data_IF_826404290363
#
_entry.id   IF_826404290363
#
_cell.length_a   1.000
_cell.length_b   1.000
_cell.length_c   1.000
_cell.angle_alpha   90.00
_cell.angle_beta   90.00
_cell.angle_gamma   90.00
#
_symmetry.space_group_name_H-M   'P 1'
#
loop_
_entity.id
_entity.type
_entity.pdbx_description
1 polymer ?
2 polymer ?
3 non-polymer ?
4 non-polymer ?
5 non-polymer ?
6 non-polymer ?
7 water ?
#
# COMPACT_ATOMS: atom_id res chain seq x y z
N UNK A 1 3.82 -7.64 11.93
CA UNK A 1 2.44 -7.35 12.36
C UNK A 1 2.24 -7.92 13.76
N UNK A 2 1.86 -7.08 14.70
CA UNK A 2 1.61 -7.52 16.07
C UNK A 2 0.09 -7.59 16.25
N UNK A 3 -0.38 -8.68 16.85
CA UNK A 3 -1.77 -8.86 17.24
C UNK A 3 -2.76 -9.09 16.11
N UNK A 4 -2.29 -9.60 14.97
CA UNK A 4 -3.18 -9.87 13.84
C UNK A 4 -3.43 -11.35 13.68
N UNK A 5 -3.50 -11.81 12.42
CA UNK A 5 -3.72 -13.23 12.14
C UNK A 5 -3.04 -13.55 10.82
N UNK A 6 -2.87 -14.85 10.51
CA UNK A 6 -2.33 -15.28 9.24
C UNK A 6 -3.33 -14.86 8.15
N UNK A 7 -2.84 -14.24 7.05
CA UNK A 7 -3.69 -13.87 5.91
C UNK A 7 -3.90 -15.19 5.15
N UNK A 8 -5.12 -15.76 5.03
CA UNK A 8 -5.25 -17.02 4.26
C UNK A 8 -4.60 -16.88 2.88
N UNK A 9 -3.88 -17.92 2.43
CA UNK A 9 -3.16 -17.92 1.14
C UNK A 9 -4.08 -17.45 0.02
N UNK A 10 -3.66 -16.41 -0.70
CA UNK A 10 -4.42 -15.85 -1.82
C UNK A 10 -5.35 -14.71 -1.43
N UNK A 11 -5.48 -14.36 -0.10
CA UNK A 11 -6.37 -13.24 0.27
C UNK A 11 -5.72 -11.83 0.30
N UNK A 12 -4.38 -11.72 0.13
CA UNK A 12 -3.66 -10.43 0.04
C UNK A 12 -2.81 -10.61 -1.23
N UNK A 13 -3.46 -10.81 -2.43
CA UNK A 13 -2.67 -11.17 -3.64
C UNK A 13 -1.85 -10.07 -4.24
N UNK A 14 -1.96 -8.87 -3.69
CA UNK A 14 -1.19 -7.71 -4.15
C UNK A 14 0.06 -7.52 -3.32
N UNK A 15 0.20 -8.26 -2.20
CA UNK A 15 1.33 -8.14 -1.28
C UNK A 15 2.62 -8.50 -2.00
N UNK A 16 3.63 -7.66 -1.85
CA UNK A 16 4.93 -7.91 -2.44
C UNK A 16 5.91 -8.14 -1.26
N UNK A 17 6.89 -9.00 -1.49
CA UNK A 17 8.01 -9.24 -0.61
C UNK A 17 9.25 -8.73 -1.34
N UNK A 18 9.99 -7.79 -0.69
CA UNK A 18 11.23 -7.29 -1.29
C UNK A 18 12.44 -7.94 -0.62
N UNK A 19 13.35 -8.45 -1.46
CA UNK A 19 14.55 -9.13 -0.98
C UNK A 19 15.82 -8.43 -1.47
N UNK A 20 16.87 -8.38 -0.62
CA UNK A 20 18.21 -7.87 -1.04
C UNK A 20 19.22 -8.98 -0.72
N UNK A 21 19.83 -9.57 -1.75
CA UNK A 21 20.73 -10.73 -1.58
C UNK A 21 19.98 -11.92 -0.94
N UNK A 22 18.68 -12.03 -1.23
CA UNK A 22 17.81 -13.09 -0.72
C UNK A 22 17.30 -12.90 0.70
N UNK A 23 17.74 -11.84 1.35
CA UNK A 23 17.32 -11.53 2.70
C UNK A 23 16.09 -10.62 2.65
N UNK A 24 15.18 -10.81 3.60
CA UNK A 24 13.96 -10.02 3.77
C UNK A 24 14.31 -8.54 3.97
N UNK A 25 13.80 -7.67 3.10
CA UNK A 25 14.08 -6.23 3.22
C UNK A 25 12.86 -5.44 3.69
N UNK A 26 11.76 -5.59 2.95
CA UNK A 26 10.55 -4.78 3.08
C UNK A 26 9.37 -5.44 2.40
N UNK A 27 8.21 -4.79 2.52
CA UNK A 27 6.99 -5.13 1.82
C UNK A 27 6.78 -4.14 0.71
N UNK A 28 5.74 -4.38 -0.08
CA UNK A 28 5.36 -3.55 -1.22
C UNK A 28 3.95 -3.88 -1.68
N UNK A 29 3.40 -3.09 -2.59
CA UNK A 29 2.05 -3.32 -3.14
C UNK A 29 2.12 -3.27 -4.66
N UNK A 30 1.66 -4.34 -5.32
CA UNK A 30 1.57 -4.43 -6.78
C UNK A 30 0.33 -3.59 -7.19
N UNK A 31 0.49 -2.59 -8.06
CA UNK A 31 -0.66 -1.77 -8.49
C UNK A 31 -1.04 -2.05 -9.97
N UNK A 32 -0.21 -2.80 -10.71
CA UNK A 32 -0.48 -3.32 -12.07
C UNK A 32 0.61 -4.33 -12.37
N UNK A 33 0.73 -4.87 -13.59
CA UNK A 33 1.71 -5.93 -13.81
C UNK A 33 3.20 -5.48 -13.75
N UNK A 34 3.48 -4.18 -13.88
CA UNK A 34 4.85 -3.66 -13.96
C UNK A 34 5.31 -2.91 -12.73
N UNK A 35 4.40 -2.27 -12.02
CA UNK A 35 4.74 -1.35 -10.93
C UNK A 35 4.38 -1.82 -9.53
N UNK A 36 5.25 -1.50 -8.58
CA UNK A 36 5.10 -1.76 -7.15
C UNK A 36 5.25 -0.45 -6.36
N UNK A 37 4.42 -0.26 -5.35
CA UNK A 37 4.56 0.89 -4.47
C UNK A 37 5.14 0.38 -3.15
N UNK A 38 6.22 1.04 -2.69
CA UNK A 38 6.85 0.68 -1.41
C UNK A 38 7.17 1.97 -0.62
N UNK A 39 8.03 1.89 0.41
CA UNK A 39 8.44 3.06 1.21
C UNK A 39 9.85 3.40 0.80
N UNK A 40 10.16 4.70 0.71
CA UNK A 40 11.50 5.20 0.40
C UNK A 40 12.55 4.74 1.42
N UNK A 41 12.22 4.76 2.74
CA UNK A 41 13.22 4.41 3.78
C UNK A 41 13.81 3.00 3.63
N UNK A 42 13.10 2.08 2.93
CA UNK A 42 13.50 0.69 2.65
C UNK A 42 14.84 0.66 1.94
N UNK A 43 15.14 1.72 1.16
CA UNK A 43 16.31 1.75 0.30
C UNK A 43 17.46 2.62 0.79
N UNK A 44 17.37 3.16 2.02
CA UNK A 44 18.41 4.04 2.59
C UNK A 44 19.81 3.42 2.61
N UNK A 45 19.90 2.10 2.86
CA UNK A 45 21.19 1.41 2.97
C UNK A 45 21.54 0.47 1.79
N UNK A 46 20.83 0.54 0.66
CA UNK A 46 21.15 -0.36 -0.47
C UNK A 46 22.52 0.01 -1.05
N UNK A 47 23.40 -0.97 -1.28
CA UNK A 47 24.68 -0.64 -1.92
C UNK A 47 24.72 -1.16 -3.35
N UNK A 48 24.25 -2.42 -3.53
CA UNK A 48 24.17 -3.03 -4.85
C UNK A 48 22.71 -3.15 -5.25
N UNK A 49 22.30 -2.21 -6.11
CA UNK A 49 20.95 -2.09 -6.62
C UNK A 49 20.53 -3.30 -7.48
N UNK A 50 21.51 -4.07 -8.02
CA UNK A 50 21.30 -5.26 -8.86
C UNK A 50 20.78 -6.52 -8.13
N UNK A 51 20.86 -6.57 -6.78
CA UNK A 51 20.44 -7.73 -5.98
C UNK A 51 19.07 -7.56 -5.30
N UNK A 52 18.29 -6.59 -5.79
CA UNK A 52 16.96 -6.25 -5.30
C UNK A 52 15.95 -7.01 -6.11
N UNK A 53 15.18 -7.86 -5.44
CA UNK A 53 14.18 -8.74 -6.06
C UNK A 53 12.84 -8.49 -5.40
N UNK A 54 11.78 -8.52 -6.22
CA UNK A 54 10.38 -8.44 -5.76
C UNK A 54 9.74 -9.82 -5.97
N UNK A 55 9.03 -10.33 -4.97
CA UNK A 55 8.39 -11.65 -5.08
C UNK A 55 6.88 -11.42 -4.90
N UNK A 56 6.06 -11.91 -5.88
CA UNK A 56 4.60 -11.83 -5.81
C UNK A 56 4.13 -13.23 -5.62
N UNK A 57 2.92 -13.40 -5.09
CA UNK A 57 2.32 -14.73 -4.89
C UNK A 57 2.90 -15.46 -3.70
N UNK A 58 3.64 -14.74 -2.86
CA UNK A 58 4.27 -15.29 -1.66
C UNK A 58 3.29 -15.42 -0.56
N UNK A 59 3.46 -16.44 0.28
CA UNK A 59 2.61 -16.64 1.45
C UNK A 59 3.48 -17.19 2.62
N UNK A 60 4.08 -18.37 2.42
CA UNK A 60 4.92 -19.07 3.41
C UNK A 60 6.37 -19.04 2.96
N UNK A 61 7.21 -18.41 3.76
CA UNK A 61 8.64 -18.25 3.42
C UNK A 61 9.48 -19.52 3.53
N UNK A 62 8.96 -20.56 4.19
CA UNK A 62 9.73 -21.80 4.38
C UNK A 62 9.55 -22.78 3.25
N UNK A 63 8.61 -22.51 2.34
CA UNK A 63 8.31 -23.49 1.29
C UNK A 63 8.02 -22.81 -0.04
N UNK A 64 8.44 -23.43 -1.14
CA UNK A 64 8.11 -22.97 -2.49
C UNK A 64 6.92 -23.80 -2.93
N UNK A 65 5.76 -23.17 -3.21
CA UNK A 65 4.58 -23.94 -3.66
C UNK A 65 4.25 -23.75 -5.14
N UNK A 66 5.02 -22.94 -5.84
CA UNK A 66 4.83 -22.70 -7.27
C UNK A 66 3.99 -21.47 -7.64
N UNK A 67 3.38 -20.80 -6.68
CA UNK A 67 2.60 -19.60 -6.97
C UNK A 67 3.48 -18.34 -6.89
N UNK A 68 4.71 -18.48 -6.35
CA UNK A 68 5.61 -17.36 -6.19
C UNK A 68 6.13 -16.94 -7.53
N UNK A 69 6.26 -15.62 -7.77
CA UNK A 69 6.86 -15.09 -9.01
C UNK A 69 7.89 -14.07 -8.57
N UNK A 70 9.14 -14.28 -8.95
CA UNK A 70 10.26 -13.39 -8.64
C UNK A 70 10.62 -12.50 -9.82
N UNK A 71 10.85 -11.20 -9.58
CA UNK A 71 11.28 -10.28 -10.65
C UNK A 71 12.37 -9.36 -10.13
N UNK A 72 13.33 -9.04 -11.00
CA UNK A 72 14.38 -8.08 -10.67
C UNK A 72 13.74 -6.70 -10.73
N UNK A 73 14.19 -5.79 -9.89
CA UNK A 73 13.65 -4.44 -9.87
C UNK A 73 14.54 -3.61 -10.77
N UNK A 74 13.99 -3.11 -11.91
CA UNK A 74 14.74 -2.31 -12.88
C UNK A 74 14.87 -0.84 -12.46
N UNK A 75 13.94 -0.32 -11.63
CA UNK A 75 13.99 1.08 -11.22
C UNK A 75 13.36 1.28 -9.87
N UNK A 76 13.95 2.19 -9.05
CA UNK A 76 13.43 2.59 -7.72
C UNK A 76 13.32 4.11 -7.78
N UNK A 77 12.08 4.63 -7.78
CA UNK A 77 11.80 6.07 -7.92
C UNK A 77 11.35 6.64 -6.60
N UNK A 78 12.10 7.60 -6.12
CA UNK A 78 11.87 8.24 -4.83
C UNK A 78 11.68 9.77 -5.04
N UNK A 79 10.74 10.40 -4.31
CA UNK A 79 10.55 11.85 -4.49
C UNK A 79 11.78 12.62 -4.01
N UNK A 80 12.08 13.74 -4.72
CA UNK A 80 13.24 14.58 -4.42
C UNK A 80 13.18 15.19 -3.05
N UNK A 81 11.97 15.26 -2.46
CA UNK A 81 11.74 15.87 -1.15
C UNK A 81 11.97 14.90 0.01
N UNK A 82 12.12 13.58 -0.29
CA UNK A 82 12.44 12.57 0.73
C UNK A 82 13.91 12.75 1.14
N UNK A 83 14.16 12.75 2.46
CA UNK A 83 15.53 12.87 2.97
C UNK A 83 15.87 11.57 3.72
N UNK A 84 16.91 10.81 3.34
CA UNK A 84 17.20 9.55 4.08
C UNK A 84 17.31 9.75 5.59
N UNK A 85 16.81 8.78 6.35
CA UNK A 85 16.88 8.80 7.80
C UNK A 85 15.79 9.61 8.45
N UNK A 86 14.88 10.19 7.64
CA UNK A 86 13.78 11.00 8.16
C UNK A 86 12.43 10.32 7.80
N UNK A 87 11.32 10.98 8.13
CA UNK A 87 9.96 10.45 7.99
C UNK A 87 9.14 10.94 6.78
N UNK A 88 9.25 12.23 6.39
CA UNK A 88 8.39 12.80 5.34
C UNK A 88 8.61 12.25 3.94
N UNK A 89 7.49 12.17 3.15
CA UNK A 89 7.49 11.71 1.76
C UNK A 89 8.04 10.30 1.63
N UNK A 90 7.56 9.38 2.50
CA UNK A 90 8.11 8.02 2.54
C UNK A 90 7.42 7.09 1.55
N UNK A 91 7.75 7.25 0.26
CA UNK A 91 7.14 6.48 -0.81
C UNK A 91 8.22 6.18 -1.88
N UNK A 92 8.13 5.01 -2.51
CA UNK A 92 8.99 4.60 -3.62
C UNK A 92 8.11 3.90 -4.62
N UNK A 93 8.40 4.12 -5.91
CA UNK A 93 7.73 3.49 -7.03
C UNK A 93 8.76 2.65 -7.75
N UNK A 94 8.51 1.35 -7.83
CA UNK A 94 9.46 0.39 -8.39
C UNK A 94 8.93 -0.14 -9.68
N UNK A 95 9.78 -0.19 -10.69
CA UNK A 95 9.43 -0.77 -11.99
C UNK A 95 10.09 -2.15 -12.07
N UNK A 96 9.29 -3.19 -12.36
CA UNK A 96 9.81 -4.56 -12.48
C UNK A 96 10.47 -4.68 -13.85
N UNK A 97 11.54 -5.48 -13.95
CA UNK A 97 12.27 -5.66 -15.21
C UNK A 97 11.42 -6.39 -16.27
N UNK A 98 10.54 -7.27 -15.82
CA UNK A 98 9.63 -8.03 -16.66
C UNK A 98 8.32 -8.04 -15.91
N UNK A 99 7.16 -7.89 -16.59
CA UNK A 99 5.88 -7.92 -15.84
C UNK A 99 5.64 -9.23 -15.12
N UNK A 100 4.86 -9.19 -14.03
CA UNK A 100 4.40 -10.43 -13.39
C UNK A 100 3.18 -10.88 -14.19
N UNK A 101 2.82 -12.16 -14.10
CA UNK A 101 1.64 -12.74 -14.74
C UNK A 101 0.53 -12.75 -13.65
N UNK A 102 -0.63 -12.17 -13.95
CA UNK A 102 -1.74 -12.17 -12.99
C UNK A 102 -2.36 -13.54 -12.99
N UNK A 103 -2.66 -14.03 -11.79
CA UNK A 103 -3.21 -15.38 -11.53
C UNK A 103 -4.09 -15.22 -10.29
N UNK A 104 -4.68 -16.31 -9.82
CA UNK A 104 -5.51 -16.26 -8.60
C UNK A 104 -4.71 -15.75 -7.40
N UNK A 105 -3.38 -15.92 -7.43
CA UNK A 105 -2.52 -15.55 -6.30
C UNK A 105 -1.72 -14.26 -6.48
N UNK A 106 -1.83 -13.63 -7.66
CA UNK A 106 -1.07 -12.39 -7.97
C UNK A 106 -2.06 -11.45 -8.68
N UNK A 107 -2.54 -10.44 -7.97
CA UNK A 107 -3.53 -9.48 -8.49
C UNK A 107 -3.15 -8.09 -7.99
N UNK A 108 -3.23 -7.02 -8.82
CA UNK A 108 -2.89 -5.69 -8.30
C UNK A 108 -3.95 -5.11 -7.39
N UNK A 109 -3.54 -4.22 -6.49
CA UNK A 109 -4.47 -3.48 -5.64
C UNK A 109 -4.81 -2.21 -6.45
N UNK A 110 -6.04 -1.66 -6.37
CA UNK A 110 -6.33 -0.42 -7.15
C UNK A 110 -5.65 0.81 -6.57
N UNK A 111 -4.91 1.55 -7.41
CA UNK A 111 -4.37 2.84 -6.98
C UNK A 111 -5.53 3.77 -7.27
N UNK A 112 -6.14 4.42 -6.27
CA UNK A 112 -7.32 5.22 -6.56
C UNK A 112 -6.98 6.59 -7.13
N UNK A 113 -8.00 7.32 -7.61
CA UNK A 113 -7.84 8.72 -8.02
C UNK A 113 -7.78 9.55 -6.74
N UNK A 114 -7.07 10.69 -6.79
CA UNK A 114 -6.93 11.55 -5.61
C UNK A 114 -8.29 11.99 -5.02
N UNK A 115 -9.23 12.46 -5.88
CA UNK A 115 -10.54 12.95 -5.39
C UNK A 115 -11.28 11.89 -4.61
N UNK A 116 -11.43 10.72 -5.24
CA UNK A 116 -12.04 9.56 -4.66
C UNK A 116 -11.36 9.18 -3.31
N UNK A 117 -10.01 9.16 -3.29
CA UNK A 117 -9.26 8.82 -2.07
C UNK A 117 -9.47 9.84 -0.95
N UNK A 118 -9.40 11.14 -1.26
CA UNK A 118 -9.58 12.18 -0.22
C UNK A 118 -11.03 12.34 0.24
N UNK A 119 -12.00 12.32 -0.68
CA UNK A 119 -13.38 12.58 -0.26
C UNK A 119 -14.17 11.33 0.14
N UNK A 120 -13.70 10.14 -0.20
CA UNK A 120 -14.44 8.94 0.17
C UNK A 120 -13.60 7.93 0.98
N UNK A 121 -12.46 7.48 0.42
CA UNK A 121 -11.68 6.45 1.09
C UNK A 121 -11.15 6.90 2.44
N UNK A 122 -10.76 8.19 2.55
CA UNK A 122 -10.21 8.74 3.79
C UNK A 122 -11.18 8.66 4.98
N UNK A 123 -12.46 8.39 4.71
CA UNK A 123 -13.49 8.29 5.75
C UNK A 123 -13.89 6.87 6.08
N UNK A 124 -13.28 5.88 5.40
CA UNK A 124 -13.54 4.46 5.73
C UNK A 124 -12.68 4.22 6.97
N UNK A 125 -13.33 3.89 8.09
CA UNK A 125 -12.65 3.74 9.38
C UNK A 125 -11.55 2.71 9.39
N UNK A 126 -11.88 1.46 9.06
CA UNK A 126 -10.93 0.35 9.13
C UNK A 126 -10.31 0.00 7.77
N UNK A 127 -9.05 -0.42 7.81
CA UNK A 127 -8.27 -0.85 6.66
C UNK A 127 -7.36 -1.97 7.08
N UNK A 128 -6.86 -2.74 6.10
CA UNK A 128 -5.98 -3.86 6.39
C UNK A 128 -4.52 -3.48 6.13
N UNK A 129 -3.62 -3.87 7.05
CA UNK A 129 -2.15 -3.68 6.95
C UNK A 129 -1.54 -5.07 7.01
N UNK A 130 -0.53 -5.35 6.17
CA UNK A 130 -0.03 -6.70 6.11
C UNK A 130 1.48 -6.79 5.92
N UNK A 131 2.05 -7.93 6.28
CA UNK A 131 3.47 -8.15 6.06
C UNK A 131 4.02 -9.34 6.81
N UNK A 132 5.33 -9.63 6.57
CA UNK A 132 6.03 -10.71 7.22
C UNK A 132 6.95 -10.08 8.31
N UNK A 133 6.50 -9.02 8.94
CA UNK A 133 7.30 -8.35 9.95
C UNK A 133 7.24 -9.03 11.30
N UNK A 134 7.81 -8.36 12.29
CA UNK A 134 7.91 -8.84 13.67
C UNK A 134 6.53 -9.16 14.20
N UNK A 135 6.43 -10.31 14.88
CA UNK A 135 5.18 -10.76 15.51
C UNK A 135 5.04 -10.13 16.88
N UNK A 136 6.15 -9.61 17.42
CA UNK A 136 6.25 -8.96 18.74
C UNK A 136 7.38 -7.95 18.67
N UNK A 137 7.32 -6.91 19.52
CA UNK A 137 8.44 -5.97 19.65
C UNK A 137 9.62 -6.78 20.23
N UNK A 138 10.78 -6.70 19.55
CA UNK A 138 12.04 -7.40 19.85
C UNK A 138 11.87 -8.93 19.72
N UNK A 139 10.90 -9.32 18.88
CA UNK A 139 10.59 -10.71 18.57
C UNK A 139 10.93 -11.08 17.14
N UNK A 140 10.75 -12.36 16.81
CA UNK A 140 11.02 -12.94 15.48
C UNK A 140 10.01 -12.44 14.42
N UNK A 141 10.43 -12.44 13.16
CA UNK A 141 9.55 -12.06 12.03
C UNK A 141 8.68 -13.26 11.67
N UNK A 142 7.55 -13.03 10.98
CA UNK A 142 6.63 -14.10 10.61
C UNK A 142 7.08 -14.93 9.41
N UNK A 143 6.77 -16.23 9.43
CA UNK A 143 7.06 -17.10 8.27
C UNK A 143 5.89 -17.10 7.28
N UNK A 144 4.65 -16.92 7.79
CA UNK A 144 3.44 -16.79 6.95
C UNK A 144 2.97 -15.35 6.98
N UNK A 145 2.42 -14.87 5.86
CA UNK A 145 1.92 -13.50 5.72
C UNK A 145 0.83 -13.23 6.76
N UNK A 146 1.00 -12.13 7.50
CA UNK A 146 0.07 -11.71 8.53
C UNK A 146 -0.70 -10.47 8.08
N UNK A 147 -1.91 -10.30 8.61
CA UNK A 147 -2.78 -9.18 8.28
C UNK A 147 -3.43 -8.72 9.57
N UNK A 148 -3.68 -7.41 9.67
CA UNK A 148 -4.31 -6.76 10.82
C UNK A 148 -5.24 -5.63 10.33
N UNK A 149 -6.42 -5.54 10.97
CA UNK A 149 -7.43 -4.52 10.70
C UNK A 149 -7.18 -3.37 11.65
N UNK A 150 -6.93 -2.16 11.13
CA UNK A 150 -6.63 -0.96 11.94
C UNK A 150 -7.58 0.23 11.70
N UNK A 151 -8.00 0.99 12.75
CA UNK A 151 -8.83 2.18 12.48
C UNK A 151 -7.95 3.40 12.15
N UNK A 152 -8.41 4.26 11.22
CA UNK A 152 -7.69 5.48 10.87
C UNK A 152 -8.10 6.59 11.82
N UNK A 153 -7.15 7.46 12.18
CA UNK A 153 -7.40 8.59 13.05
C UNK A 153 -7.23 9.89 12.31
N UNK A 154 -7.94 10.94 12.74
CA UNK A 154 -7.76 12.29 12.21
C UNK A 154 -6.47 12.75 12.89
N UNK A 155 -5.63 13.55 12.20
CA UNK A 155 -4.30 13.90 12.73
C UNK A 155 -4.40 14.62 14.11
N UNK A 156 -5.39 15.53 14.32
CA UNK A 156 -5.58 16.20 15.63
C UNK A 156 -5.81 15.13 16.74
N UNK A 157 -6.66 14.13 16.45
CA UNK A 157 -6.99 13.00 17.35
C UNK A 157 -5.79 12.11 17.63
N UNK A 158 -4.89 11.90 16.62
CA UNK A 158 -3.68 11.09 16.81
C UNK A 158 -2.76 11.80 17.81
N UNK A 159 -2.65 13.12 17.68
CA UNK A 159 -1.81 13.97 18.53
C UNK A 159 -2.38 14.12 19.96
N UNK A 160 -3.71 14.06 20.12
CA UNK A 160 -4.35 14.18 21.44
C UNK A 160 -4.37 12.84 22.19
N UNK A 161 -4.29 11.70 21.46
CA UNK A 161 -4.31 10.35 22.02
C UNK A 161 -2.90 9.78 22.24
N UNK A 162 -1.85 10.49 21.78
CA UNK A 162 -0.47 10.03 21.88
C UNK A 162 0.24 10.47 23.17
N UNK A 163 1.10 9.57 23.71
CA UNK A 163 1.87 9.79 24.94
C UNK A 163 3.00 10.82 24.72
N UNK A 164 2.98 11.92 25.50
CA UNK A 164 3.91 13.05 25.45
C UNK A 164 5.39 12.64 25.63
N UNK A 165 6.08 12.42 24.49
CA UNK A 165 7.49 12.02 24.43
C UNK A 165 8.32 13.02 23.62
N UNK A 166 9.52 13.32 24.12
CA UNK A 166 10.45 14.25 23.51
C UNK A 166 11.09 13.75 22.23
N UNK A 167 11.58 14.69 21.39
CA UNK A 167 12.27 14.48 20.10
C UNK A 167 11.41 13.70 19.06
N UNK A 168 10.09 13.62 19.27
CA UNK A 168 9.19 12.89 18.37
C UNK A 168 8.91 13.65 17.06
N UNK A 169 9.04 12.97 15.89
CA UNK A 169 8.74 13.65 14.62
C UNK A 169 7.25 13.98 14.49
N UNK A 170 6.96 15.08 13.80
CA UNK A 170 5.61 15.58 13.56
C UNK A 170 4.88 14.69 12.54
N UNK A 171 3.54 14.73 12.55
CA UNK A 171 2.73 14.03 11.58
C UNK A 171 2.31 15.09 10.57
N UNK A 172 2.92 15.03 9.35
CA UNK A 172 2.69 15.97 8.28
C UNK A 172 1.42 15.61 7.50
N UNK A 173 1.08 16.45 6.51
CA UNK A 173 -0.06 16.22 5.63
C UNK A 173 0.24 15.08 4.62
N UNK A 174 1.48 14.55 4.62
CA UNK A 174 1.86 13.44 3.74
C UNK A 174 1.85 12.13 4.55
N UNK A 175 1.19 12.16 5.74
CA UNK A 175 1.08 11.03 6.64
C UNK A 175 -0.30 10.94 7.24
N UNK A 176 -0.58 9.81 7.91
CA UNK A 176 -1.77 9.61 8.74
C UNK A 176 -1.51 8.52 9.76
N UNK A 177 -2.14 8.61 10.94
CA UNK A 177 -2.05 7.61 12.00
C UNK A 177 -3.15 6.58 11.83
N UNK A 178 -2.88 5.36 12.28
CA UNK A 178 -3.82 4.25 12.26
C UNK A 178 -3.37 3.18 13.25
N UNK A 179 -4.33 2.59 13.93
CA UNK A 179 -4.01 1.51 14.86
C UNK A 179 -4.57 1.74 16.23
N UNK A 180 -3.81 1.32 17.26
CA UNK A 180 -4.20 1.33 18.67
C UNK A 180 -3.10 1.90 19.55
N UNK A 181 -3.49 2.52 20.67
CA UNK A 181 -2.54 3.06 21.64
C UNK A 181 -2.31 2.13 22.86
N UNK A 182 -2.99 0.99 22.94
CA UNK A 182 -2.88 0.09 24.11
C UNK A 182 -1.75 -0.95 24.03
N UNK A 183 -0.94 -0.86 22.99
CA UNK A 183 0.19 -1.75 22.75
C UNK A 183 -0.14 -3.15 22.28
N UNK A 184 -1.40 -3.42 21.89
CA UNK A 184 -1.85 -4.76 21.46
C UNK A 184 -1.70 -5.07 19.96
N UNK A 185 -1.89 -4.05 19.07
CA UNK A 185 -1.91 -4.27 17.60
C UNK A 185 -1.21 -3.17 16.83
N UNK A 186 -0.35 -3.53 15.87
CA UNK A 186 0.35 -2.55 15.06
C UNK A 186 1.09 -3.25 13.93
N UNK A 187 1.55 -2.49 12.94
CA UNK A 187 2.43 -3.00 11.91
C UNK A 187 3.81 -2.68 12.51
N UNK A 188 4.88 -3.35 11.99
CA UNK A 188 6.25 -3.22 12.51
C UNK A 188 7.24 -2.83 11.41
N UNK A 189 8.50 -2.57 11.78
CA UNK A 189 9.57 -2.22 10.85
C UNK A 189 9.73 -3.21 9.68
N UNK A 190 9.58 -4.53 9.93
CA UNK A 190 9.68 -5.54 8.88
C UNK A 190 8.47 -5.54 7.94
N UNK A 191 7.39 -4.84 8.30
CA UNK A 191 6.21 -4.69 7.43
C UNK A 191 6.35 -3.45 6.55
N UNK A 192 7.36 -2.58 6.83
CA UNK A 192 7.63 -1.31 6.09
C UNK A 192 7.41 -1.50 4.62
N UNK A 193 6.75 -0.52 4.02
CA UNK A 193 6.53 -0.51 2.59
C UNK A 193 5.27 -1.24 2.18
N UNK A 194 4.71 -2.02 3.10
CA UNK A 194 3.53 -2.84 2.87
C UNK A 194 2.25 -2.03 2.70
N UNK A 195 1.18 -2.67 2.16
CA UNK A 195 -0.09 -1.95 1.94
C UNK A 195 -0.92 -1.69 3.19
N UNK A 196 -1.63 -0.58 3.14
CA UNK A 196 -2.70 -0.21 4.04
C UNK A 196 -3.80 -0.12 2.99
N UNK A 197 -4.66 -1.13 2.94
CA UNK A 197 -5.66 -1.33 1.91
C UNK A 197 -7.08 -1.07 2.45
N UNK A 198 -7.88 -0.29 1.70
CA UNK A 198 -9.23 0.13 2.11
C UNK A 198 -10.29 -0.43 1.18
N UNK A 199 -11.29 -1.08 1.76
CA UNK A 199 -12.39 -1.69 1.03
C UNK A 199 -13.51 -0.63 0.85
N UNK A 200 -14.05 -0.53 -0.36
CA UNK A 200 -15.17 0.36 -0.66
C UNK A 200 -15.98 -0.21 -1.81
N UNK A 201 -17.28 -0.46 -1.54
CA UNK A 201 -18.26 -0.98 -2.48
C UNK A 201 -17.72 -2.14 -3.32
N UNK A 202 -17.14 -3.12 -2.60
CA UNK A 202 -16.68 -4.40 -3.14
C UNK A 202 -15.31 -4.45 -3.77
N UNK A 203 -14.55 -3.35 -3.70
CA UNK A 203 -13.19 -3.30 -4.25
C UNK A 203 -12.23 -2.74 -3.21
N UNK A 204 -10.95 -3.20 -3.25
CA UNK A 204 -9.89 -2.73 -2.36
C UNK A 204 -9.00 -1.70 -3.06
N UNK A 205 -8.57 -0.67 -2.30
CA UNK A 205 -7.73 0.41 -2.81
C UNK A 205 -6.54 0.67 -1.93
N UNK A 206 -5.47 1.17 -2.54
CA UNK A 206 -4.26 1.55 -1.82
C UNK A 206 -4.42 2.93 -1.18
N UNK A 207 -4.47 2.98 0.17
CA UNK A 207 -4.61 4.25 0.89
C UNK A 207 -3.36 4.66 1.68
N UNK A 208 -2.56 3.70 2.11
CA UNK A 208 -1.38 4.02 2.91
C UNK A 208 -0.24 3.08 2.68
N UNK A 209 0.95 3.44 3.16
CA UNK A 209 2.15 2.61 3.08
C UNK A 209 2.72 2.52 4.49
N UNK A 210 3.05 1.29 4.99
CA UNK A 210 3.66 1.09 6.34
C UNK A 210 4.95 1.91 6.36
N UNK A 211 4.99 2.91 7.22
CA UNK A 211 6.07 3.87 7.20
C UNK A 211 6.91 3.92 8.48
N UNK A 212 6.36 4.43 9.57
CA UNK A 212 7.14 4.55 10.80
C UNK A 212 6.27 4.53 12.03
N UNK A 213 6.93 4.64 13.17
CA UNK A 213 6.33 4.68 14.49
C UNK A 213 7.46 4.61 15.49
N UNK A 214 7.15 4.38 16.77
CA UNK A 214 8.23 4.24 17.77
C UNK A 214 8.07 2.90 18.42
N UNK A 215 9.02 1.99 18.21
CA UNK A 215 8.99 0.62 18.73
C UNK A 215 7.65 0.00 18.40
N UNK A 216 7.60 -1.22 17.86
CA UNK A 216 6.33 -1.85 17.48
C UNK A 216 5.37 -1.99 18.64
N UNK A 217 4.09 -1.64 18.42
CA UNK A 217 2.98 -1.74 19.35
C UNK A 217 3.34 -1.20 20.76
N UNK A 218 3.95 0.01 20.81
CA UNK A 218 4.33 0.69 22.07
C UNK A 218 3.09 1.40 22.60
N UNK A 219 2.80 1.22 23.90
CA UNK A 219 1.69 1.90 24.57
C UNK A 219 1.81 3.40 24.34
N UNK A 220 0.67 4.05 24.05
CA UNK A 220 0.57 5.48 23.79
C UNK A 220 0.98 5.91 22.39
N UNK A 221 1.26 4.94 21.48
CA UNK A 221 1.71 5.25 20.13
C UNK A 221 1.00 4.47 19.06
N UNK A 222 0.71 5.16 17.95
CA UNK A 222 0.01 4.59 16.81
C UNK A 222 1.02 4.40 15.68
N UNK A 223 0.66 3.56 14.70
CA UNK A 223 1.50 3.41 13.52
C UNK A 223 1.31 4.64 12.64
N UNK A 224 2.32 5.00 11.84
CA UNK A 224 2.26 6.15 10.95
C UNK A 224 2.45 5.62 9.54
N UNK A 225 1.56 6.06 8.63
CA UNK A 225 1.48 5.58 7.25
C UNK A 225 1.65 6.72 6.25
N UNK A 226 2.25 6.44 5.10
CA UNK A 226 2.36 7.46 4.04
C UNK A 226 0.96 7.65 3.46
N UNK A 227 0.51 8.91 3.34
CA UNK A 227 -0.80 9.26 2.78
C UNK A 227 -0.69 9.21 1.25
N UNK A 228 -0.95 8.03 0.68
CA UNK A 228 -0.85 7.74 -0.76
C UNK A 228 -1.64 8.78 -1.62
N UNK A 229 -2.78 9.29 -1.14
CA UNK A 229 -3.59 10.27 -1.92
C UNK A 229 -2.81 11.51 -2.42
N UNK A 230 -1.80 11.95 -1.63
CA UNK A 230 -0.92 13.06 -1.97
C UNK A 230 0.01 12.80 -3.16
N UNK A 231 0.18 11.51 -3.53
CA UNK A 231 1.16 11.12 -4.57
C UNK A 231 0.58 10.60 -5.85
N UNK A 232 -0.77 10.51 -5.96
CA UNK A 232 -1.42 9.92 -7.17
C UNK A 232 -0.91 10.49 -8.47
N UNK A 233 -0.87 11.83 -8.57
CA UNK A 233 -0.44 12.53 -9.78
C UNK A 233 1.03 12.28 -10.04
N UNK A 234 1.87 12.33 -8.96
CA UNK A 234 3.31 12.08 -9.04
C UNK A 234 3.55 10.65 -9.58
N UNK A 235 2.79 9.64 -9.06
CA UNK A 235 2.90 8.24 -9.51
C UNK A 235 2.43 8.05 -10.95
N UNK A 236 1.28 8.63 -11.34
CA UNK A 236 0.73 8.50 -12.68
C UNK A 236 1.65 9.06 -13.75
N UNK A 237 2.26 10.21 -13.47
CA UNK A 237 3.19 10.79 -14.41
C UNK A 237 4.40 9.86 -14.60
N UNK A 238 4.97 9.37 -13.48
CA UNK A 238 6.14 8.49 -13.58
C UNK A 238 5.84 7.18 -14.31
N UNK A 239 4.65 6.62 -14.10
CA UNK A 239 4.25 5.39 -14.80
C UNK A 239 4.12 5.57 -16.31
N UNK A 240 4.00 6.81 -16.79
CA UNK A 240 3.96 7.10 -18.22
C UNK A 240 5.35 7.41 -18.78
N UNK A 241 6.38 7.44 -17.92
CA UNK A 241 7.74 7.77 -18.35
C UNK A 241 8.56 6.57 -18.84
N UNK A 242 9.51 6.85 -19.71
CA UNK A 242 10.43 5.83 -20.21
C UNK A 242 11.45 5.45 -19.12
N UNK A 243 11.88 4.18 -19.02
CA UNK A 243 12.91 3.83 -18.02
C UNK A 243 14.17 4.66 -18.29
N UNK A 244 14.99 4.88 -17.26
CA UNK A 244 16.24 5.62 -17.36
C UNK A 244 17.41 4.77 -16.92
N UNK A 245 18.63 4.92 -17.51
CA UNK A 245 19.77 4.13 -17.02
C UNK A 245 20.00 4.35 -15.51
N UNK A 246 20.46 3.32 -14.80
CA UNK A 246 20.65 3.38 -13.35
C UNK A 246 19.37 2.94 -12.65
N UNK A 247 19.50 2.24 -11.52
CA UNK A 247 18.33 1.75 -10.81
C UNK A 247 17.64 2.87 -10.04
N UNK A 248 18.37 3.52 -9.14
CA UNK A 248 17.81 4.61 -8.36
C UNK A 248 17.51 5.86 -9.20
N UNK A 249 16.28 6.41 -9.07
CA UNK A 249 15.90 7.66 -9.71
C UNK A 249 15.23 8.57 -8.68
N UNK A 250 15.76 9.80 -8.53
CA UNK A 250 15.17 10.80 -7.65
C UNK A 250 14.33 11.67 -8.59
N UNK A 251 12.99 11.73 -8.36
CA UNK A 251 12.10 12.50 -9.25
C UNK A 251 11.53 13.69 -8.54
N UNK A 252 11.41 14.87 -9.20
CA UNK A 252 10.89 16.05 -8.48
C UNK A 252 9.50 15.82 -7.94
N UNK A 253 9.28 16.28 -6.74
CA UNK A 253 7.98 16.23 -6.09
C UNK A 253 7.74 17.69 -5.66
N UNK A 254 6.58 18.31 -5.98
CA UNK A 254 5.37 17.74 -6.61
C UNK A 254 5.53 17.28 -8.07
N UNK B 1 -21.77 17.45 -6.01
CA UNK B 1 -22.44 16.15 -6.02
C UNK B 1 -21.50 15.00 -5.60
N UNK B 2 -20.25 14.98 -6.13
CA UNK B 2 -19.25 13.93 -5.81
C UNK B 2 -18.80 13.94 -4.35
N UNK B 3 -18.88 15.09 -3.68
CA UNK B 3 -18.47 15.27 -2.29
C UNK B 3 -19.40 14.50 -1.32
N UNK B 4 -20.69 14.34 -1.69
CA UNK B 4 -21.64 13.62 -0.84
C UNK B 4 -21.92 12.20 -1.34
N UNK B 5 -21.61 11.21 -0.48
CA UNK B 5 -21.77 9.76 -0.70
C UNK B 5 -21.19 9.30 -2.04
N UNK B 6 -20.05 9.94 -2.42
CA UNK B 6 -19.30 9.65 -3.65
C UNK B 6 -20.15 9.88 -4.92
N UNK B 7 -21.17 10.75 -4.78
CA UNK B 7 -22.10 11.10 -5.85
C UNK B 7 -22.93 9.91 -6.30
N UNK B 8 -23.02 8.88 -5.43
CA UNK B 8 -23.69 7.61 -5.71
C UNK B 8 -22.84 6.65 -6.54
N UNK B 9 -21.64 7.06 -6.97
CA UNK B 9 -20.76 6.25 -7.80
C UNK B 9 -20.18 5.06 -7.04
N UNK B 10 -19.93 3.96 -7.74
CA UNK B 10 -19.29 2.82 -7.10
C UNK B 10 -17.78 3.07 -6.94
N UNK B 11 -17.19 3.73 -7.94
CA UNK B 11 -15.76 4.04 -7.99
C UNK B 11 -15.52 5.55 -8.12
N UNK B 12 -15.10 6.04 -9.29
CA UNK B 12 -14.74 7.44 -9.39
C UNK B 12 -15.90 8.35 -9.79
N UNK B 13 -15.81 9.63 -9.40
CA UNK B 13 -16.83 10.64 -9.65
C UNK B 13 -16.22 11.92 -10.21
N UNK B 14 -16.78 12.46 -11.32
CA UNK B 14 -16.36 13.75 -11.90
C UNK B 14 -17.56 14.68 -11.83
N UNK B 15 -17.37 15.89 -11.27
CA UNK B 15 -18.42 16.91 -11.23
C UNK B 15 -18.41 17.69 -12.51
N UNK B 16 -19.59 18.07 -13.00
CA UNK B 16 -19.74 18.88 -14.20
C UNK B 16 -20.63 20.10 -13.92
N UNK B 17 -20.72 21.02 -14.90
CA UNK B 17 -21.49 22.27 -14.85
C UNK B 17 -22.88 22.04 -14.27
N UNK B 18 -23.20 22.77 -13.21
CA UNK B 18 -24.48 22.66 -12.51
C UNK B 18 -24.59 21.39 -11.70
N UNK B 19 -25.71 20.65 -11.85
CA UNK B 19 -25.96 19.40 -11.13
C UNK B 19 -25.59 18.14 -11.97
N UNK B 20 -24.75 18.29 -13.02
CA UNK B 20 -24.32 17.16 -13.84
C UNK B 20 -23.17 16.41 -13.14
N UNK B 21 -23.26 15.06 -13.12
CA UNK B 21 -22.27 14.17 -12.49
C UNK B 21 -21.95 13.01 -13.43
N UNK B 22 -20.66 12.65 -13.58
CA UNK B 22 -20.28 11.47 -14.36
C UNK B 22 -19.47 10.49 -13.50
N UNK B 23 -19.93 9.22 -13.38
CA UNK B 23 -19.18 8.19 -12.66
C UNK B 23 -18.23 7.58 -13.63
N UNK B 24 -17.07 7.13 -13.13
CA UNK B 24 -16.08 6.47 -13.97
C UNK B 24 -15.52 5.25 -13.24
N UNK B 25 -14.72 4.46 -13.94
CA UNK B 25 -14.17 3.19 -13.46
C UNK B 25 -12.65 3.10 -13.67
N UNK B 26 -11.95 2.35 -12.81
CA UNK B 26 -10.52 2.07 -12.94
C UNK B 26 -10.40 1.17 -14.18
N UNK B 27 -9.21 1.13 -14.81
CA UNK B 27 -8.91 0.25 -15.95
C UNK B 27 -9.30 -1.20 -15.57
N UNK B 28 -9.81 -1.97 -16.55
CA UNK B 28 -10.23 -3.35 -16.29
C UNK B 28 -11.66 -3.47 -15.77
N UNK B 29 -12.42 -2.36 -15.82
CA UNK B 29 -13.84 -2.25 -15.45
C UNK B 29 -14.59 -1.40 -16.49
N UNK B 30 -15.90 -1.61 -16.64
CA UNK B 30 -16.76 -0.80 -17.51
C UNK B 30 -17.95 -0.35 -16.67
N UNK B 31 -18.47 0.84 -16.99
CA UNK B 31 -19.60 1.43 -16.30
C UNK B 31 -20.90 0.85 -16.89
N UNK B 32 -21.79 0.42 -16.03
CA UNK B 32 -23.09 -0.13 -16.42
C UNK B 32 -24.04 1.02 -16.83
N UNK B 33 -25.19 0.69 -17.51
CA UNK B 33 -26.21 1.67 -17.95
C UNK B 33 -26.84 2.43 -16.81
N UNK B 34 -26.75 1.91 -15.55
CA UNK B 34 -27.27 2.67 -14.40
C UNK B 34 -26.44 3.93 -14.16
N UNK B 35 -25.26 4.00 -14.78
CA UNK B 35 -24.35 5.14 -14.66
C UNK B 35 -23.56 5.21 -13.37
N UNK B 36 -23.68 4.20 -12.51
CA UNK B 36 -23.01 4.20 -11.20
C UNK B 36 -22.15 2.96 -10.96
N UNK B 37 -22.61 1.79 -11.44
CA UNK B 37 -21.94 0.52 -11.16
C UNK B 37 -20.80 0.23 -12.11
N UNK B 38 -19.79 -0.48 -11.57
CA UNK B 38 -18.62 -0.86 -12.34
C UNK B 38 -18.55 -2.39 -12.41
N UNK B 39 -18.32 -2.91 -13.61
CA UNK B 39 -18.24 -4.36 -13.76
C UNK B 39 -16.90 -4.78 -14.39
N UNK B 40 -16.25 -5.84 -13.88
CA UNK B 40 -14.96 -6.27 -14.47
C UNK B 40 -15.03 -6.58 -15.98
N UNK B 41 -13.99 -6.18 -16.71
CA UNK B 41 -13.89 -6.48 -18.17
C UNK B 41 -12.71 -7.43 -18.43
N UNK B 42 -11.98 -7.75 -17.36
CA UNK B 42 -10.77 -8.60 -17.43
C UNK B 42 -10.89 -9.73 -16.44
N UNK B 43 -10.02 -10.75 -16.57
CA UNK B 43 -10.05 -11.93 -15.69
C UNK B 43 -9.63 -11.57 -14.27
N UNK B 44 -8.61 -10.71 -14.13
CA UNK B 44 -8.08 -10.33 -12.82
C UNK B 44 -8.17 -8.82 -12.56
N UNK B 45 -9.39 -8.24 -12.36
CA UNK B 45 -9.48 -6.78 -12.15
C UNK B 45 -8.80 -6.37 -10.84
N UNK B 46 -8.23 -5.15 -10.77
CA UNK B 46 -7.57 -4.69 -9.53
C UNK B 46 -8.52 -4.72 -8.34
N UNK B 47 -7.96 -4.95 -7.14
CA UNK B 47 -8.68 -4.85 -5.88
C UNK B 47 -9.73 -5.90 -5.65
N UNK B 48 -9.72 -6.97 -6.42
CA UNK B 48 -10.65 -8.07 -6.22
C UNK B 48 -9.86 -9.33 -5.90
N UNK B 49 -10.37 -10.12 -4.93
CA UNK B 49 -9.72 -11.34 -4.45
C UNK B 49 -10.33 -12.57 -5.15
N UNK B 50 -9.64 -13.15 -6.15
CA UNK B 50 -10.20 -14.30 -6.89
C UNK B 50 -10.68 -15.47 -6.04
N UNK B 51 -9.92 -15.89 -4.98
CA UNK B 51 -10.39 -17.06 -4.18
C UNK B 51 -11.72 -16.74 -3.43
N UNK B 52 -11.94 -15.45 -3.10
CA UNK B 52 -13.19 -15.06 -2.44
C UNK B 52 -14.30 -14.84 -3.50
N UNK B 53 -13.95 -14.21 -4.65
CA UNK B 53 -14.89 -13.96 -5.75
C UNK B 53 -15.47 -15.25 -6.34
N UNK B 54 -14.64 -16.30 -6.47
CA UNK B 54 -15.01 -17.60 -7.03
C UNK B 54 -15.82 -18.47 -6.07
N UNK B 55 -15.79 -18.15 -4.76
CA UNK B 55 -16.52 -18.83 -3.70
C UNK B 55 -18.00 -18.44 -3.76
X LIG C 1 12.20 1.00 10.26
X LIG C 1 6.22 0.98 11.06
X LIG C 1 6.10 1.08 12.46
X LIG C 1 7.30 1.25 13.23
X LIG C 1 8.54 1.31 12.55
X LIG C 1 7.44 1.00 10.44
X LIG C 1 7.21 1.33 14.64
X LIG C 1 5.98 1.27 15.25
X LIG C 1 4.85 1.03 13.19
X LIG C 1 11.58 8.07 12.56
X LIG C 1 15.04 1.55 8.99
X LIG C 1 12.10 7.36 11.30
X LIG C 1 13.64 7.57 11.20
X LIG C 1 11.72 5.88 11.24
X LIG C 1 11.74 5.11 12.41
X LIG C 1 11.52 3.74 12.37
X LIG C 1 11.27 3.11 11.16
X LIG C 1 11.20 3.88 10.00
X LIG C 1 11.39 5.25 10.03
X LIG C 1 11.19 6.04 8.74
X LIG C 1 11.10 1.59 11.08
X LIG C 1 9.83 1.20 10.50
X LIG C 1 8.61 1.18 11.18
X LIG C 1 4.82 1.12 14.60
X LIG C 1 11.98 0.76 9.09
X LIG C 1 13.44 0.84 10.78
X LIG C 1 14.54 0.43 9.88
X LIG C 1 15.94 1.27 7.95
X LIG C 1 16.39 2.34 7.19
X LIG C 1 16.04 3.65 7.41
X LIG C 1 15.16 3.91 8.45
X LIG C 1 14.66 2.87 9.21
X LIG C 1 14.82 5.26 8.78
X LIG C 1 14.12 6.98 9.96
X LIG C 1 14.65 5.75 10.03
X LIG C 1 14.87 5.16 11.05
X LIG C 1 13.80 1.09 12.18
X LIG C 1 16.42 0.02 7.76
X LIG C 1 17.20 2.05 6.14
X LIG C 1 3.68 0.89 12.55
X LIG C 1 5.34 0.88 10.43
X LIG C 1 9.40 1.51 13.19
X LIG C 1 7.48 0.89 9.36
X LIG C 1 8.11 1.44 15.24
X LIG C 1 5.85 1.37 16.33
X LIG C 1 11.68 9.16 12.52
X LIG C 1 10.53 7.87 12.73
X LIG C 1 12.12 7.76 13.45
X LIG C 1 11.66 7.88 10.46
X LIG C 1 13.87 8.62 11.06
X LIG C 1 14.16 7.26 12.10
X LIG C 1 11.97 5.54 13.38
X LIG C 1 11.55 3.18 13.29
X LIG C 1 10.99 3.39 9.05
X LIG C 1 10.95 5.40 7.89
X LIG C 1 12.05 6.62 8.46
X LIG C 1 10.35 6.72 8.88
X LIG C 1 11.13 1.17 12.09
X LIG C 1 9.83 0.95 9.52
X LIG C 1 14.22 -0.42 9.27
X LIG C 1 15.40 0.04 10.44
X LIG C 1 16.46 4.43 6.80
X LIG C 1 13.93 3.07 10.01
X LIG C 1 14.71 5.86 7.96
X LIG C 1 14.81 0.80 12.43
X LIG C 1 13.75 2.15 12.46
X LIG C 1 13.16 0.54 12.87
X LIG C 1 17.26 0.09 7.23
X LIG C 1 3.57 0.84 11.55
X LIG C 1 2.81 0.84 13.09
X LIG D 1 6.55 -19.72 -0.39
X LIG E 1 12.95 -10.39 -14.14
X LIG E 1 12.10 -11.39 -14.79
X LIG E 1 13.99 -10.01 -15.05
X LIG E 1 12.23 -9.23 -13.77
X LIG E 1 13.56 -11.00 -12.99
X LIG F 1 2.79 8.49 17.25
X LIG F 1 3.18 7.78 16.04
X LIG F 1 2.85 9.93 17.01
X LIG F 1 1.45 8.11 17.69
X LIG F 1 3.78 8.17 18.27
X LIG G 1 -2.89 2.29 -12.94
X LIG G 1 -2.98 3.72 -13.12
X LIG G 1 -1.95 1.71 -13.90
X LIG G 1 -4.21 1.67 -13.17
X LIG G 1 -2.42 2.03 -11.58
X LIG H 1 13.52 -1.03 6.47
X LIG H 1 12.55 -1.97 6.98
X LIG H 1 13.21 -3.05 7.81
X LIG H 1 14.25 -3.76 6.98
X LIG H 1 15.23 -2.77 6.46
X LIG H 1 14.52 -1.71 5.66
X LIG H 1 14.90 -4.88 7.74
X LIG H 1 14.14 -6.20 7.55
X LIG H 1 13.42 -6.82 9.06
X LIG H 1 14.53 -7.35 9.84
X LIG H 1 12.48 -7.86 8.65
X LIG H 1 12.78 -5.69 9.70
X LIG H 1 11.91 -2.38 6.20
X LIG H 1 11.90 -1.34 7.59
X LIG H 1 13.64 -2.64 8.71
X LIG H 1 12.45 -3.76 8.13
X LIG H 1 13.78 -4.14 6.17
X LIG H 1 15.97 -3.28 5.84
X LIG H 1 15.80 -2.34 7.27
X LIG H 1 15.21 -0.99 5.22
X LIG H 1 13.96 -2.15 4.85
X LIG H 1 14.94 -4.61 8.80
X LIG H 1 15.94 -4.99 7.45
X LIG H 1 13.35 -6.16 6.81
X LIG H 1 14.80 -6.99 7.16
#
# INVERSE_FOLDING_TARGET
IVGGKVCPKGECPWQVLLLVNGAQLCGGTLINTIWVVSAAHCFDKIKNWRNLIAVLGEHDLSEHDGDEQSRRVAQVIIPSTYVPGTTNHDIALLRLHQPVVLTDHVVPLCLPERTFSERTLAFVRFSLVSGWGQLLDRGATALELMVLNVPRLMTQDCLQQSRKVGDSPNITEYMFCAGYSDGSKDSCKGDSGGPHATHYRGTWYLTGIVSWGQGCATVGHFGVYTRVSQYIEWLQKLMRSEPRPGVLLRAPFP
ICVNENGGCEQYCSDHTGTKRSCRCHEGYSLLADGVSCTPTVEYPCGKIPILEKR
67O C13 C18 C17 C16 C15 C19 C20 C21 C23 C11 C27 C1 C2 C3 C4 C5 C6 C7 C8 C9 C10 N12 C14 N22 O24 N25 C26 C28 C29 C30 C31 C32 N33 O34 C35 O36 C37 O38 F39 N40 H56 H55 H57 H58 H59 H53 H52 H51 H41 H42 H43 H44 H45 H46 H49 H48 H47 H50 H54 H61 H60 H62 H63 H64 H67 H66 H65 H68 H70 H69
CA CA
SO4 S O1 O2 O3 O4
SO4 S O1 O2 O3 O4
SO4 S O1 O2 O3 O4
MES O1 C2 C3 N4 C5 C6 C7 C8 S O1S O2S O3S H21 H22 H31 H32 HN4 H51 H52 H61 H62 H71 H72 H81 H82
#
